data_IF_685627640873
#
_entry.id   IF_685627640873
#
_cell.length_a   1.000
_cell.length_b   1.000
_cell.length_c   1.000
_cell.angle_alpha   90.00
_cell.angle_beta   90.00
_cell.angle_gamma   90.00
#
_symmetry.space_group_name_H-M   'P 1'
#
loop_
_entity.id
_entity.type
_entity.pdbx_description
1 polymer ?
#
# COMPACT_ATOMS: atom_id res chain seq x y z
N UNK A 1 10.16 -17.93 4.90
CA UNK A 1 10.17 -17.46 2.93
C UNK A 1 10.37 -15.95 3.30
N UNK A 2 11.13 -15.35 2.05
CA UNK A 2 11.69 -14.24 2.17
C UNK A 2 10.33 -13.58 1.23
N UNK A 3 10.47 -12.13 2.15
CA UNK A 3 8.78 -11.26 1.88
C UNK A 3 8.64 -11.21 0.68
N UNK A 4 9.98 -10.87 -0.16
CA UNK A 4 9.77 -10.60 -1.68
C UNK A 4 9.08 -11.49 -2.39
N UNK A 5 9.31 -12.43 -1.77
CA UNK A 5 8.54 -13.97 -2.55
C UNK A 5 7.38 -14.73 -2.06
N UNK A 6 6.59 -13.68 -0.96
CA UNK A 6 5.47 -14.03 -0.43
C UNK A 6 4.47 -12.85 -1.35
N UNK A 7 5.05 -11.21 -0.91
CA UNK A 7 4.19 -10.09 -2.17
C UNK A 7 3.99 -10.72 -3.40
N UNK A 8 5.39 -11.62 -3.77
CA UNK A 8 5.40 -11.58 -5.32
C UNK A 8 4.57 -12.52 -5.36
N UNK A 9 3.64 -13.65 -4.93
CA UNK A 9 2.79 -14.71 -4.73
C UNK A 9 1.25 -14.20 -4.38
N UNK A 10 1.33 -12.92 -3.75
CA UNK A 10 0.05 -12.43 -3.48
C UNK A 10 -0.26 -11.56 -4.37
N UNK A 11 0.72 -10.91 -5.01
CA UNK A 11 0.64 -9.69 -6.32
C UNK A 11 0.60 -10.32 -7.56
N UNK A 12 0.83 -11.90 -7.97
CA UNK A 12 0.55 -12.68 -9.08
C UNK A 12 -0.98 -13.35 -8.93
N UNK A 13 -1.50 -13.62 -7.74
CA UNK A 13 -3.12 -14.22 -7.32
C UNK A 13 -3.64 -12.65 -7.77
N UNK A 14 -3.57 -11.35 -7.06
CA UNK A 14 -4.20 -10.12 -7.13
C UNK A 14 -4.07 -10.25 -8.93
N UNK A 15 -3.59 -10.29 -9.76
CA UNK A 15 -3.70 -9.43 -11.13
C UNK A 15 -4.27 -10.82 -12.23
N UNK A 16 -4.55 -11.86 -11.21
CA UNK A 16 -5.99 -12.73 -12.11
C UNK A 16 -7.03 -12.79 -11.47
N UNK A 17 -7.33 -12.20 -10.19
CA UNK A 17 -8.44 -12.52 -9.20
C UNK A 17 -9.83 -11.66 -10.19
N UNK A 18 -10.62 -12.06 -10.17
CA UNK A 18 -11.86 -11.64 -10.69
C UNK A 18 -12.72 -11.35 -9.65
N UNK A 19 -13.51 -9.93 -9.34
CA UNK A 19 -14.14 -9.71 -8.01
C UNK A 19 -15.88 -9.53 -8.61
N UNK A 20 -16.59 -10.80 -8.48
CA UNK A 20 -17.47 -11.23 -8.40
C UNK A 20 -18.64 -11.06 -7.62
N UNK A 21 -18.19 -11.09 -6.17
CA UNK A 21 -18.91 -11.00 -4.91
C UNK A 21 -17.90 -10.23 -4.17
N UNK A 22 -19.04 -9.62 -3.15
CA UNK A 22 -18.42 -8.48 -1.89
C UNK A 22 -17.56 -9.33 -1.49
N UNK A 23 -17.36 -10.79 -1.00
CA UNK A 23 -16.80 -11.89 -0.25
C UNK A 23 -15.51 -11.68 -0.81
N UNK A 24 -14.97 -11.49 -2.18
CA UNK A 24 -13.85 -11.75 -2.72
C UNK A 24 -13.42 -10.54 -2.88
N UNK A 25 -14.15 -9.32 -2.67
CA UNK A 25 -13.89 -7.68 -2.82
C UNK A 25 -13.22 -7.17 -1.38
N UNK A 26 -13.50 -7.82 -0.35
CA UNK A 26 -13.17 -8.05 0.43
C UNK A 26 -11.73 -8.53 0.67
N UNK A 27 -11.85 -9.67 0.43
CA UNK A 27 -10.34 -10.27 0.36
C UNK A 27 -9.33 -9.30 -0.60
N UNK A 28 -9.68 -8.85 -1.63
CA UNK A 28 -8.91 -8.80 -2.46
C UNK A 28 -8.19 -7.07 -2.07
N UNK A 29 -9.02 -6.45 -1.23
CA UNK A 29 -8.58 -5.49 -0.52
C UNK A 29 -7.74 -5.57 0.88
N UNK A 30 -8.00 -6.79 1.44
CA UNK A 30 -7.46 -7.38 2.74
C UNK A 30 -5.72 -7.95 2.34
N UNK A 31 -5.71 -8.09 0.72
CA UNK A 31 -4.19 -8.56 0.43
C UNK A 31 -3.55 -7.49 -0.06
N UNK A 32 -4.51 -6.37 -0.55
CA UNK A 32 -3.50 -5.02 -1.25
C UNK A 32 -3.29 -4.50 0.35
N UNK A 33 -3.73 -4.49 1.18
CA UNK A 33 -3.03 -4.33 2.40
C UNK A 33 -2.13 -4.69 3.05
N UNK A 34 -2.20 -6.35 2.63
CA UNK A 34 -0.56 -7.10 2.75
C UNK A 34 -0.04 -6.82 2.26
N UNK A 35 0.16 -6.42 0.82
CA UNK A 35 1.19 -6.03 0.11
C UNK A 35 1.54 -4.75 0.10
N UNK A 36 0.70 -3.49 0.58
CA UNK A 36 1.64 -2.42 0.70
C UNK A 36 1.94 -2.13 2.09
N UNK A 37 1.85 -2.73 2.94
CA UNK A 37 2.53 -3.33 4.56
C UNK A 37 3.57 -4.03 4.41
N UNK A 38 3.61 -5.25 3.14
CA UNK A 38 4.81 -5.57 2.76
C UNK A 38 6.27 -4.54 2.29
N UNK A 39 5.83 -3.88 1.38
CA UNK A 39 6.50 -2.92 0.62
C UNK A 39 7.00 -1.88 2.07
N UNK A 40 6.25 -1.35 2.34
CA UNK A 40 6.72 -0.49 4.00
C UNK A 40 7.94 -1.38 4.69
N UNK A 41 7.83 -2.66 4.91
CA UNK A 41 8.83 -3.52 5.07
C UNK A 41 9.89 -3.73 4.87
N UNK A 42 10.04 -3.76 3.80
CA UNK A 42 11.29 -4.16 2.53
C UNK A 42 11.70 -2.62 2.75
N UNK A 43 11.05 -1.71 2.53
CA UNK A 43 11.88 -0.13 2.43
C UNK A 43 12.27 0.44 3.57
N UNK A 44 11.54 0.29 4.98
CA UNK A 44 12.48 0.40 6.22
C UNK A 44 13.63 -0.33 6.52
N UNK A 45 13.27 -1.72 5.83
CA UNK A 45 14.68 -2.85 6.60
C UNK A 45 15.89 -2.49 5.57
N UNK A 46 15.64 -1.44 4.20
CA UNK A 46 16.55 -1.44 3.21
C UNK A 46 16.65 -2.75 2.56
N UNK A 47 16.15 -3.74 2.51
CA UNK A 47 16.12 -4.64 1.95
C UNK A 47 16.47 -4.53 0.25
N UNK A 48 16.63 -5.01 -0.63
CA UNK A 48 17.08 -4.56 -2.07
C UNK A 48 16.33 -5.92 -2.89
N UNK A 49 15.51 -5.22 -3.71
CA UNK A 49 15.21 -6.13 -4.90
C UNK A 49 16.23 -6.20 -5.87
N UNK A 50 16.47 -7.47 -6.25
CA UNK A 50 17.33 -8.05 -7.56
C UNK A 50 16.94 -7.92 -8.96
N UNK A 51 17.66 -8.15 -9.71
CA UNK A 51 17.42 -7.67 -11.30
C UNK A 51 15.83 -8.45 -11.55
N UNK A 52 16.06 -9.46 -11.27
CA UNK A 52 15.09 -10.52 -11.32
C UNK A 52 13.77 -10.04 -10.58
N UNK A 53 13.31 -9.90 -9.27
CA UNK A 53 12.58 -9.57 -8.83
C UNK A 53 11.63 -8.03 -8.95
N UNK A 54 12.47 -7.33 -9.14
CA UNK A 54 11.97 -6.23 -10.77
C UNK A 54 11.42 -6.55 -11.97
N UNK A 55 11.86 -7.60 -12.78
CA UNK A 55 11.50 -8.16 -13.47
C UNK A 55 10.04 -8.80 -13.46
N UNK A 56 10.04 -9.49 -12.27
CA UNK A 56 8.66 -10.58 -11.83
C UNK A 56 7.59 -9.07 -11.57
N UNK A 57 8.09 -8.57 -10.43
CA UNK A 57 6.87 -7.56 -9.66
C UNK A 57 6.37 -6.13 -10.60
N UNK A 58 7.39 -5.78 -11.09
CA UNK A 58 7.07 -4.64 -12.28
C UNK A 58 5.88 -4.79 -12.76
N UNK A 59 5.91 -5.28 -13.60
CA UNK A 59 4.39 -5.76 -14.79
C UNK A 59 3.22 -6.18 -14.11
N UNK A 60 3.14 -6.95 -12.67
CA UNK A 60 1.90 -6.87 -11.47
C UNK A 60 2.02 -5.52 -11.19
N UNK A 61 2.08 -5.39 -10.84
CA UNK A 61 2.18 -3.29 -9.87
C UNK A 61 1.38 -2.48 -11.06
N UNK A 62 1.78 -2.56 -12.47
CA UNK A 62 1.48 -2.21 -13.18
C UNK A 62 -0.01 -2.46 -13.95
N UNK A 63 -0.46 -3.76 -13.81
CA UNK A 63 -1.93 -4.25 -14.28
C UNK A 63 -2.51 -4.26 -12.82
N UNK A 64 -1.79 -3.89 -11.27
CA UNK A 64 -3.12 -3.77 -10.39
C UNK A 64 -2.92 -2.27 -9.72
N UNK A 65 -2.84 -1.09 -10.87
CA UNK A 65 -3.10 0.14 -10.40
C UNK A 65 -4.40 0.31 -10.26
N UNK A 66 -5.38 -0.15 -11.27
CA UNK A 66 -7.05 0.12 -10.62
C UNK A 66 -7.13 -0.64 -9.34
N UNK A 67 -6.57 -1.68 -8.97
CA UNK A 67 -7.09 -2.12 -7.60
C UNK A 67 -6.50 -1.22 -6.39
N UNK A 68 -5.25 -0.70 -6.55
CA UNK A 68 -4.85 0.15 -6.40
C UNK A 68 -5.50 1.62 -5.84
N UNK A 69 -6.46 2.11 -6.87
CA UNK A 69 -7.53 3.16 -7.14
C UNK A 69 -8.43 2.68 -6.57
N UNK A 70 -8.90 1.69 -6.50
CA UNK A 70 -10.22 0.84 -5.93
C UNK A 70 -9.88 1.23 -4.03
N UNK A 71 -8.59 0.88 -3.47
CA UNK A 71 -8.32 0.51 -2.81
C UNK A 71 -8.17 2.03 -1.72
N UNK A 72 -7.16 2.97 -2.50
CA UNK A 72 -7.50 4.69 -2.58
C UNK A 72 -8.75 5.55 -2.02
N UNK A 73 -9.57 4.90 -3.18
CA UNK A 73 -11.23 5.39 -3.04
C UNK A 73 -11.66 4.73 -1.71
N UNK A 74 -11.88 3.56 -1.47
CA UNK A 74 -12.54 3.11 -0.45
C UNK A 74 -11.89 3.55 0.88
N UNK A 75 -10.89 3.76 0.80
CA UNK A 75 -9.98 4.46 2.44
C UNK A 75 -10.34 5.33 2.51
N UNK A 76 -10.39 6.47 1.68
CA UNK A 76 -10.90 8.05 1.90
C UNK A 76 -12.23 7.84 2.26
N UNK A 77 -13.16 7.35 1.59
CA UNK A 77 -14.98 6.76 2.17
C UNK A 77 -14.93 6.05 3.58
N UNK A 78 -14.06 5.19 4.39
CA UNK A 78 -14.12 4.89 5.20
C UNK A 78 -13.27 5.34 6.40
N UNK A 79 -13.72 6.50 6.79
CA UNK A 79 -13.24 7.74 7.74
C UNK A 79 -12.44 7.37 9.26
N UNK A 80 -12.95 5.75 9.64
CA UNK A 80 -13.19 5.75 11.12
C UNK A 80 -12.07 5.76 11.69
N UNK A 81 -10.79 4.42 11.33
CA UNK A 81 -9.63 4.27 11.61
C UNK A 81 -8.48 4.97 11.38
N UNK A 82 -8.50 6.19 10.68
CA UNK A 82 -7.06 6.76 9.92
C UNK A 82 -6.36 7.34 10.56
N UNK A 83 -5.89 7.12 11.72
CA UNK A 83 -4.60 7.54 13.18
C UNK A 83 -4.35 6.33 13.67
N UNK A 84 -4.81 5.14 13.19
CA UNK A 84 -4.35 3.57 13.17
C UNK A 84 -2.48 3.75 12.86
N UNK A 85 -1.49 2.82 13.37
CA UNK A 85 -0.17 2.94 12.39
C UNK A 85 -0.54 1.94 11.68
N UNK A 86 -1.30 0.96 11.38
CA UNK A 86 -1.62 0.05 10.58
C UNK A 86 -2.39 0.83 9.24
N UNK A 87 -2.85 2.16 9.57
CA UNK A 87 -3.35 2.82 8.02
C UNK A 87 -1.67 3.59 7.68
N UNK A 88 -1.26 4.13 8.63
CA UNK A 88 0.21 5.03 8.46
C UNK A 88 1.34 3.92 7.68
N UNK A 89 1.02 2.51 8.02
CA UNK A 89 1.75 1.69 7.35
C UNK A 89 1.52 1.71 5.86
N UNK A 90 0.18 1.25 5.69
CA UNK A 90 -0.31 1.23 4.57
C UNK A 90 -0.07 2.48 3.31
N UNK A 91 -0.31 3.30 3.82
CA UNK A 91 -0.43 4.56 3.10
C UNK A 91 1.41 4.99 3.21
N UNK A 92 2.44 4.68 3.60
CA UNK A 92 3.86 4.84 3.53
C UNK A 92 3.99 3.44 2.31
N UNK A 93 3.42 2.49 2.54
CA UNK A 93 3.58 1.49 1.55
C UNK A 93 3.03 2.34 0.36
N UNK A 94 2.48 2.72 0.26
CA UNK A 94 1.39 3.20 -1.47
C UNK A 94 2.62 4.42 -2.07
N UNK A 95 3.29 5.36 -0.53
CA UNK A 95 3.94 6.15 -1.00
C UNK A 95 5.53 5.51 -1.44
N UNK A 96 6.12 4.26 -0.67
CA UNK A 96 7.31 4.18 -1.46
C UNK A 96 6.87 3.55 -3.11
N UNK A 97 5.88 2.98 -3.26
CA UNK A 97 5.27 2.24 -4.57
C UNK A 97 5.65 3.59 -5.35
N UNK A 98 5.25 4.81 -5.18
CA UNK A 98 4.63 5.49 -5.95
C UNK A 98 6.56 6.29 -6.76
N UNK A 99 7.02 6.25 -4.91
CA UNK A 99 8.12 7.25 -5.23
C UNK A 99 9.40 6.09 -6.25
N UNK A 100 9.59 5.14 -5.15
CA UNK A 100 11.11 4.03 -5.38
C UNK A 100 10.88 3.11 -6.35
N UNK A 101 9.75 2.71 -7.01
CA UNK A 101 9.91 1.66 -7.82
C UNK A 101 9.60 1.91 -8.96
N UNK A 102 9.48 3.10 -9.59
CA UNK A 102 9.38 4.14 -10.74
C UNK A 102 10.29 3.16 -11.73
N UNK A 103 10.93 2.73 -11.60
CA UNK A 103 12.05 1.91 -12.43
C UNK A 103 11.83 0.93 -12.88
N UNK A 104 11.29 0.01 -12.38
CA UNK A 104 10.41 -1.48 -12.23
C UNK A 104 10.44 -1.38 -13.95
N UNK A 105 10.70 -2.33 -14.68
CA UNK A 105 10.32 -3.11 -15.62
C UNK A 105 8.07 -3.16 -15.97
N UNK A 106 7.80 -2.59 -16.69
CA UNK A 106 6.37 -2.82 -16.46
C UNK A 106 5.45 -3.76 -17.55
N UNK A 107 6.32 -4.47 -18.31
CA UNK A 107 5.99 -5.44 -19.58
C UNK A 107 5.59 -4.54 -20.57
N UNK A 108 4.48 -3.75 -20.74
CA UNK A 108 4.05 -2.72 -21.75
C UNK A 108 4.30 -1.51 -22.36
N UNK A 109 5.28 -0.80 -21.04
CA UNK A 109 6.28 0.32 -21.25
C UNK A 109 7.93 -0.74 -20.47
N UNK A 110 8.41 0.32 -20.98
CA UNK A 110 9.87 0.47 -20.51
C UNK A 110 10.00 0.08 -18.80
N UNK A 111 9.15 1.20 -18.25
CA UNK A 111 8.99 1.39 -16.58
C UNK A 111 8.04 1.40 -16.08
N UNK A 112 7.69 1.61 -14.99
CA UNK A 112 6.61 1.86 -14.42
C UNK A 112 6.37 3.42 -14.20
N UNK A 113 7.34 3.97 -14.17
CA UNK A 113 7.39 5.47 -14.05
C UNK A 113 5.74 6.25 -14.31
N UNK A 114 5.46 6.06 -15.68
CA UNK A 114 4.46 6.84 -16.86
C UNK A 114 3.41 6.41 -15.86
N UNK A 115 3.32 5.70 -15.71
CA UNK A 115 1.80 4.29 -14.81
C UNK A 115 1.65 5.02 -13.69
N UNK A 116 2.83 4.78 -12.55
CA UNK A 116 3.13 5.29 -11.29
C UNK A 116 2.21 6.84 -11.61
N UNK A 117 3.19 7.69 -12.39
CA UNK A 117 2.20 9.32 -12.48
C UNK A 117 1.21 9.63 -12.96
N UNK A 118 0.71 8.75 -14.16
CA UNK A 118 -0.34 9.20 -14.31
C UNK A 118 -1.76 8.52 -13.36
N UNK A 119 -1.39 7.59 -12.22
CA UNK A 119 -2.32 7.25 -11.16
C UNK A 119 -2.38 8.15 -10.21
N UNK A 120 -0.99 8.77 -9.92
CA UNK A 120 -0.58 10.11 -8.65
C UNK A 120 -1.68 11.34 -9.13
N UNK A 121 -2.06 11.43 -10.39
CA UNK A 121 -2.49 12.68 -11.16
C UNK A 121 -4.09 12.29 -10.97
N UNK A 122 -4.36 11.00 -11.28
CA UNK A 122 -5.57 10.30 -11.35
C UNK A 122 -6.59 10.38 -10.19
N UNK A 123 -6.02 9.49 -9.10
CA UNK A 123 -6.44 9.26 -7.89
C UNK A 123 -6.43 10.22 -6.88
N UNK A 124 -7.21 10.55 -5.68
CA UNK A 124 -6.70 11.50 -4.81
C UNK A 124 -5.89 10.91 -3.71
N UNK A 125 -4.54 11.15 -4.05
CA UNK A 125 -3.58 10.72 -2.96
C UNK A 125 -3.66 12.05 -1.95
N UNK A 126 -3.77 13.28 -2.23
CA UNK A 126 -4.07 14.08 -1.41
C UNK A 126 -4.64 14.34 -0.26
N UNK A 127 -6.50 13.38 -1.03
CA UNK A 127 -7.58 13.26 -0.18
C UNK A 127 -6.91 12.26 1.17
N UNK A 128 -6.13 11.48 1.21
CA UNK A 128 -5.54 10.53 2.10
C UNK A 128 -4.81 11.14 3.13
N UNK A 129 -3.71 12.04 2.44
CA UNK A 129 -2.83 13.35 3.30
C UNK A 129 -4.22 14.25 4.35
N UNK A 130 -5.28 15.06 3.51
CA UNK A 130 -6.59 15.51 4.27
C UNK A 130 -6.72 14.72 5.75
N UNK A 131 -6.93 13.44 5.29
CA UNK A 131 -7.28 12.40 6.40
C UNK A 131 -6.82 12.55 7.55
N UNK A 132 -5.33 12.58 7.71
CA UNK A 132 -4.74 12.75 9.13
C UNK A 132 -4.79 14.54 9.44
N UNK A 133 -5.01 15.36 8.44
CA UNK A 133 -4.86 16.73 9.43
C UNK A 133 -6.32 16.65 9.70
N UNK A 134 -7.32 15.64 9.31
CA UNK A 134 -8.71 16.10 9.74
C UNK A 134 -9.24 15.37 11.27
N UNK A 135 -9.09 15.81 12.19
CA UNK A 135 -8.74 15.43 13.55
C UNK A 135 -10.27 15.30 14.22
N UNK A 136 -11.04 15.31 12.93
CA UNK A 136 -12.99 15.27 13.68
C UNK A 136 -13.20 13.86 12.62
N UNK A 137 -14.20 13.13 14.16
CA UNK A 137 -14.98 11.89 14.38
C UNK A 137 -14.18 10.44 13.71
N UNK A 138 -13.54 10.19 14.87
CA UNK A 138 -13.04 9.12 14.72
C UNK A 138 -14.87 8.56 15.20
N UNK A 139 -15.58 8.29 15.16
CA UNK A 139 -16.69 7.06 15.26
C UNK A 139 -15.80 6.06 15.53
N UNK A 140 -16.41 5.21 16.38
CA UNK A 140 -15.68 4.25 17.21
C UNK A 140 -16.57 3.03 16.30
N UNK A 141 -15.97 2.60 14.95
CA UNK A 141 -16.21 1.54 14.53
C UNK A 141 -15.40 0.44 14.75
N UNK A 142 -14.92 -0.01 16.14
CA UNK A 142 -14.35 -1.41 16.64
C UNK A 142 -15.78 -2.67 15.81
N UNK A 143 -16.00 -2.30 14.79
CA UNK A 143 -17.06 -3.36 14.22
C UNK A 143 -16.50 -4.45 13.17
N UNK A 144 -15.54 -4.16 12.14
CA UNK A 144 -15.12 -4.75 11.20
C UNK A 144 -13.21 -5.09 10.89
N UNK A 145 -12.98 -4.54 11.64
CA UNK A 145 -11.31 -5.38 12.08
C UNK A 145 -10.87 -5.88 13.29
N UNK A 146 -10.33 -6.80 13.53
CA UNK A 146 -10.02 -7.19 14.80
C UNK A 146 -8.74 -6.74 15.11
N UNK A 147 -8.23 -5.84 16.28
CA UNK A 147 -7.27 -5.51 16.73
C UNK A 147 -6.53 -6.28 17.01
N UNK A 148 -5.04 -6.73 16.70
CA UNK A 148 -4.04 -7.22 16.78
C UNK A 148 -3.58 -6.17 17.88
N UNK A 149 -3.45 -6.60 18.96
CA UNK A 149 -3.30 -5.54 20.59
C UNK A 149 -1.76 -5.16 20.73
N UNK A 150 -0.60 -5.87 19.30
CA UNK A 150 0.65 -5.65 19.77
C UNK A 150 1.03 -4.72 18.56
N UNK A 151 1.59 -3.72 19.06
CA UNK A 151 2.43 -2.68 17.92
C UNK A 151 3.06 -3.61 16.88
N UNK A 152 3.10 -3.66 15.88
CA UNK A 152 3.75 -4.44 14.44
C UNK A 152 4.98 -3.55 14.01
N UNK A 153 5.22 -2.89 14.87
CA UNK A 153 6.25 -2.38 14.57
C UNK A 153 7.35 -1.78 15.92
N UNK A 154 8.58 -1.88 16.15
CA UNK A 154 9.20 -1.33 17.45
C UNK A 154 9.88 0.19 17.09
N UNK A 155 9.93 0.97 18.25
CA UNK A 155 10.34 2.39 17.77
C UNK A 155 11.81 2.39 17.00
N UNK A 156 12.23 1.66 16.68
CA UNK A 156 13.93 1.52 15.65
C UNK A 156 13.19 1.64 14.32
N UNK A 157 12.30 0.67 14.06
CA UNK A 157 11.30 0.98 12.96
C UNK A 157 10.87 1.99 11.82
N UNK A 158 9.74 2.74 13.19
CA UNK A 158 9.97 4.00 13.15
C UNK A 158 10.66 5.40 12.53
N UNK A 159 12.06 4.74 13.29
CA UNK A 159 13.02 5.89 12.88
C UNK A 159 13.82 5.87 11.28
N UNK A 160 13.69 4.72 10.82
CA UNK A 160 13.77 4.77 9.20
C UNK A 160 12.79 5.34 8.51
N UNK A 161 11.68 5.34 8.83
CA UNK A 161 10.36 6.34 8.18
C UNK A 161 10.79 7.57 7.81
N UNK A 162 10.86 7.75 6.23
CA UNK A 162 11.34 9.19 5.51
C UNK A 162 10.67 10.34 6.74
N UNK A 163 11.37 11.48 6.43
CA UNK A 163 11.09 12.79 7.13
C UNK A 163 9.66 13.33 5.98
N UNK A 164 9.60 13.28 4.60
CA UNK A 164 8.54 13.49 3.67
C UNK A 164 6.54 12.18 4.93
N UNK A 165 6.92 11.09 5.15
CA UNK A 165 5.85 10.99 5.85
C UNK A 165 5.32 11.34 6.90
N UNK A 166 5.36 12.61 7.19
CA UNK A 166 5.35 13.27 8.60
C UNK A 166 4.28 13.40 9.33
N UNK A 167 3.19 12.52 8.66
CA UNK A 167 2.03 11.82 9.73
C UNK A 167 2.21 11.29 10.77
N UNK A 168 3.67 10.51 10.66
CA UNK A 168 4.12 9.52 11.82
C UNK A 168 4.73 9.82 12.87
N UNK A 169 4.67 11.55 12.73
CA UNK A 169 5.05 13.02 13.74
C UNK A 169 4.44 13.37 14.11
N UNK A 170 3.40 13.63 13.84
CA UNK A 170 1.99 14.04 14.87
C UNK A 170 0.97 13.55 15.21
#
# INVERSE_FOLDING_TARGET
MNEIEEMTNVLKFLSTAEITTCSEFLKIVSLLDEVLETIFKIEISGTKFSITDKNIIGPLFGDLLDLFAIWVSYTIGHISEQNSEDYKIRRSGLEFLLERYKEFPNGKDKSLESALNNFRITEDIEGLDEMFNSKKYVYDTQMFYGSSDEPTLNAQDIEHVPLSHWWWRS
#
